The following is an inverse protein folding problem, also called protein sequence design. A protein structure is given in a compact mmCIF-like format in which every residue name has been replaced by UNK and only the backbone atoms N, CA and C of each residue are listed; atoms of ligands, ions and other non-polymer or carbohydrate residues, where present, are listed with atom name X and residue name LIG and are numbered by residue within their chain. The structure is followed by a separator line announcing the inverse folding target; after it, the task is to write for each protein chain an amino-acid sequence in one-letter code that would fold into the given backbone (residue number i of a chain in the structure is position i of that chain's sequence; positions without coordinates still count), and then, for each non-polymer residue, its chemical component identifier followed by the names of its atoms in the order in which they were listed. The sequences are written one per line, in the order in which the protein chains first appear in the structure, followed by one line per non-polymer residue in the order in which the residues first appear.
data_IF_604151994171
#
_entry.id   IF_604151994171
#
_cell.length_a   1.000
_cell.length_b   1.000
_cell.length_c   1.000
_cell.angle_alpha   90.00
_cell.angle_beta   90.00
_cell.angle_gamma   90.00
#
_symmetry.space_group_name_H-M   'P 1'
#
loop_
_entity.id
_entity.type
_entity.pdbx_description
1 polymer ?
#
# COMPACT_ATOMS: atom_id res chain seq x y z
N UNK A 1 75.05 -3.69 4.47
CA UNK A 1 73.98 -3.40 3.53
C UNK A 1 74.07 -3.05 2.02
N UNK A 2 73.58 -4.03 1.16
CA UNK A 2 74.36 -3.94 -0.15
C UNK A 2 73.44 -2.56 -0.77
N UNK A 3 74.14 -1.42 -1.41
CA UNK A 3 73.70 -0.77 -2.32
C UNK A 3 72.23 -0.85 -3.91
N UNK A 4 73.13 -2.29 -4.11
CA UNK A 4 72.73 -2.78 -4.87
C UNK A 4 71.14 -3.56 -4.38
N UNK A 5 70.80 -4.26 -3.57
CA UNK A 5 69.92 -4.64 -3.04
C UNK A 5 68.86 -3.52 -2.51
N UNK A 6 69.34 -2.32 -2.13
CA UNK A 6 68.39 -1.34 -2.13
C UNK A 6 67.96 -0.89 -3.48
N UNK A 7 68.67 -0.58 -4.16
CA UNK A 7 68.25 -0.08 -5.44
C UNK A 7 66.97 -1.28 -6.41
N UNK A 8 67.22 -2.42 -6.05
CA UNK A 8 66.14 -3.56 -6.39
C UNK A 8 64.95 -3.22 -5.81
N UNK A 9 64.73 -3.09 -4.50
CA UNK A 9 63.96 -2.83 -3.45
C UNK A 9 63.08 -1.64 -3.69
N UNK A 10 64.00 -0.31 -4.37
CA UNK A 10 63.20 0.93 -4.52
C UNK A 10 62.49 0.81 -5.79
N UNK A 11 62.74 -0.31 -7.03
CA UNK A 11 62.53 -0.42 -8.31
C UNK A 11 60.93 -1.20 -8.09
N UNK A 12 60.99 -2.22 -7.24
CA UNK A 12 60.31 -3.11 -6.88
C UNK A 12 58.55 -2.43 -6.32
N UNK A 13 59.61 -1.25 -5.49
CA UNK A 13 58.41 -0.58 -4.34
C UNK A 13 57.47 0.43 -5.48
N UNK A 14 58.20 1.43 -6.83
CA UNK A 14 58.16 1.66 -7.88
C UNK A 14 57.01 1.27 -8.86
N UNK A 15 57.12 -0.18 -9.04
CA UNK A 15 56.27 -0.77 -10.14
C UNK A 15 54.95 -1.57 -9.54
N UNK A 16 55.14 -1.81 -8.18
CA UNK A 16 53.92 -1.92 -7.37
C UNK A 16 53.27 -0.66 -6.46
N UNK A 17 53.68 0.82 -6.98
CA UNK A 17 52.62 1.59 -6.81
C UNK A 17 52.29 2.34 -7.84
N UNK A 18 53.05 2.03 -9.07
CA UNK A 18 52.25 1.93 -10.12
C UNK A 18 50.92 1.04 -10.54
N UNK A 19 50.78 -0.30 -9.99
CA UNK A 19 49.91 -0.89 -10.44
C UNK A 19 48.66 -0.62 -9.24
N UNK A 20 49.23 -0.45 -8.24
CA UNK A 20 48.03 -0.04 -6.99
C UNK A 20 47.49 1.22 -7.50
N UNK A 21 48.33 2.46 -8.39
CA UNK A 21 47.19 3.80 -8.92
C UNK A 21 46.64 2.90 -9.57
N UNK A 22 46.98 2.06 -10.89
CA UNK A 22 45.98 1.63 -11.95
C UNK A 22 44.54 1.23 -10.91
N UNK A 23 45.21 0.51 -10.31
CA UNK A 23 43.61 -0.48 -9.56
C UNK A 23 42.99 0.72 -8.76
N UNK A 24 43.51 1.70 -8.16
CA UNK A 24 42.60 2.95 -7.64
C UNK A 24 41.84 3.45 -8.55
N UNK A 25 42.51 3.70 -9.66
CA UNK A 25 41.51 4.26 -10.99
C UNK A 25 40.16 3.51 -11.45
N UNK A 26 40.46 2.28 -11.56
CA UNK A 26 39.74 1.26 -11.63
C UNK A 26 38.54 1.61 -10.83
N UNK A 27 38.85 1.22 -9.38
CA UNK A 27 37.82 1.59 -8.70
C UNK A 27 36.85 2.61 -8.80
N UNK A 28 37.67 3.88 -8.45
CA UNK A 28 37.25 4.91 -8.71
C UNK A 28 36.42 5.15 -10.35
N UNK A 29 36.78 4.83 -10.80
CA UNK A 29 35.54 4.51 -12.16
C UNK A 29 34.37 3.56 -11.80
N UNK A 30 34.41 2.88 -11.64
CA UNK A 30 33.45 1.35 -11.17
C UNK A 30 32.65 1.97 -9.65
N UNK A 31 33.14 2.21 -8.63
CA UNK A 31 32.52 3.91 -7.67
C UNK A 31 31.63 4.41 -8.52
N UNK A 32 31.98 5.49 -9.38
CA UNK A 32 31.03 6.11 -10.04
C UNK A 32 30.01 5.54 -10.43
N UNK A 33 30.43 4.77 -11.43
CA UNK A 33 29.04 3.51 -12.39
C UNK A 33 28.12 3.30 -11.18
N UNK A 34 28.44 2.26 -10.19
CA UNK A 34 27.63 2.03 -8.71
C UNK A 34 26.98 3.14 -8.57
N UNK A 35 27.54 4.20 -8.06
CA UNK A 35 26.56 5.08 -7.83
C UNK A 35 25.62 5.65 -8.55
N UNK A 36 26.01 6.09 -10.17
CA UNK A 36 24.82 6.30 -11.03
C UNK A 36 23.88 5.23 -11.37
N UNK A 37 23.86 4.15 -10.95
CA UNK A 37 22.75 2.81 -11.19
C UNK A 37 22.19 3.09 -9.82
N UNK A 38 23.08 3.73 -8.69
CA UNK A 38 22.33 3.46 -7.55
C UNK A 38 20.97 4.56 -7.32
N UNK A 39 21.24 5.41 -7.76
CA UNK A 39 20.87 6.92 -7.99
C UNK A 39 19.43 6.38 -9.31
N UNK A 40 19.35 5.53 -10.29
CA UNK A 40 18.53 5.24 -11.41
C UNK A 40 17.89 4.62 -10.62
N UNK A 41 18.07 3.36 -10.05
CA UNK A 41 17.45 2.47 -9.35
C UNK A 41 16.41 2.67 -8.22
N UNK A 42 17.16 4.09 -7.61
CA UNK A 42 16.13 4.73 -6.47
C UNK A 42 14.96 5.62 -7.14
N UNK A 43 15.24 6.12 -8.11
CA UNK A 43 14.39 6.79 -9.09
C UNK A 43 13.04 5.91 -9.19
N UNK A 44 13.49 5.03 -10.60
CA UNK A 44 12.48 3.31 -10.50
C UNK A 44 11.84 3.11 -9.58
N UNK A 45 12.07 2.72 -8.24
CA UNK A 45 11.66 2.32 -6.74
C UNK A 45 10.58 3.65 -6.91
N UNK A 46 11.11 4.40 -6.78
CA UNK A 46 10.25 5.76 -6.30
C UNK A 46 9.10 5.89 -7.45
N UNK A 47 9.36 6.06 -8.71
CA UNK A 47 8.15 5.53 -9.23
C UNK A 47 7.45 4.64 -9.16
N UNK A 48 7.71 3.08 -8.78
CA UNK A 48 7.14 1.92 -8.40
C UNK A 48 6.17 1.99 -7.29
N UNK A 49 6.50 2.85 -6.15
CA UNK A 49 6.19 3.04 -4.89
C UNK A 49 4.63 3.90 -5.42
N UNK A 50 4.75 4.81 -5.92
CA UNK A 50 3.78 5.72 -6.22
C UNK A 50 2.61 5.34 -7.58
N UNK A 51 3.28 3.90 -8.44
CA UNK A 51 2.59 3.14 -9.75
C UNK A 51 1.45 2.00 -8.60
N UNK A 52 2.01 1.42 -6.90
CA UNK A 52 1.52 0.68 -6.56
C UNK A 52 0.40 1.14 -5.75
N UNK A 53 0.66 2.44 -4.78
CA UNK A 53 -0.44 3.38 -4.04
C UNK A 53 -1.44 3.62 -5.39
N UNK A 54 -1.47 3.57 -6.84
CA UNK A 54 -2.47 3.86 -7.33
C UNK A 54 -3.09 2.68 -7.73
N UNK A 55 -2.80 2.06 -7.79
CA UNK A 55 -3.05 0.57 -7.86
C UNK A 55 -4.28 0.12 -6.91
N UNK A 56 -3.21 -0.11 -5.78
CA UNK A 56 -4.03 -0.35 -4.30
C UNK A 56 -5.29 0.45 -4.49
N UNK A 57 -5.08 1.99 -4.24
CA UNK A 57 -6.26 2.70 -4.55
C UNK A 57 -7.58 2.37 -5.58
N UNK A 58 -7.01 1.94 -6.35
CA UNK A 58 -8.15 1.23 -7.55
C UNK A 58 -8.94 0.04 -7.15
N UNK A 59 -7.96 -0.96 -6.63
CA UNK A 59 -8.38 -2.35 -5.79
C UNK A 59 -9.37 -1.74 -4.80
N UNK A 60 -9.14 -1.04 -3.99
CA UNK A 60 -9.66 -0.24 -2.88
C UNK A 60 -11.32 0.23 -2.80
N UNK A 61 -11.05 0.84 -4.11
CA UNK A 61 -12.51 1.38 -4.75
C UNK A 61 -13.53 0.54 -5.35
N UNK A 62 -12.82 -0.74 -5.38
CA UNK A 62 -13.53 -1.96 -6.03
C UNK A 62 -14.17 -2.84 -5.10
N UNK A 63 -13.86 -2.91 -3.52
CA UNK A 63 -14.05 -3.58 -2.68
C UNK A 63 -15.06 -3.16 -1.67
N UNK A 64 -16.27 -3.77 -1.29
CA UNK A 64 -17.23 -3.85 -0.52
C UNK A 64 -17.30 -4.77 0.27
N UNK A 65 -17.68 -4.95 2.07
CA UNK A 65 -17.94 -6.03 2.86
C UNK A 65 -19.26 -6.19 2.76
N UNK A 66 -19.68 -6.94 3.13
CA UNK A 66 -21.22 -6.87 3.22
C UNK A 66 -21.26 -8.46 4.82
N UNK A 67 -21.87 -7.69 6.25
CA UNK A 67 -22.17 -8.25 7.28
C UNK A 67 -23.49 -8.69 7.63
N UNK A 68 -23.04 -10.03 8.34
CA UNK A 68 -24.86 -10.42 8.86
C UNK A 68 -25.82 -10.94 7.94
N UNK A 69 -25.02 -11.92 6.79
CA UNK A 69 -25.60 -12.39 6.28
C UNK A 69 -26.23 -14.22 6.32
N UNK A 70 -27.27 -14.62 6.07
CA UNK A 70 -27.10 -16.31 6.64
C UNK A 70 -27.28 -16.34 5.02
N UNK A 71 -26.53 -17.95 5.48
CA UNK A 71 -26.17 -18.73 4.53
C UNK A 71 -27.66 -19.19 3.34
N UNK A 72 -27.67 -18.62 2.78
CA UNK A 72 -29.19 -19.00 1.81
C UNK A 72 -28.44 -19.70 0.18
N UNK A 73 -29.38 -20.71 0.18
CA UNK A 73 -28.81 -21.87 -1.02
C UNK A 73 -28.91 -21.32 -2.51
N UNK A 74 -29.47 -19.69 -2.75
CA UNK A 74 -29.49 -19.31 -3.87
C UNK A 74 -28.50 -18.37 -4.81
N UNK A 75 -27.58 -18.85 -5.30
CA UNK A 75 -26.86 -17.63 -6.03
C UNK A 75 -27.16 -17.58 -7.30
N UNK A 76 -27.60 -16.00 -7.09
CA UNK A 76 -27.57 -15.17 -8.87
C UNK A 76 -26.33 -15.32 -9.64
N UNK A 77 -25.33 -15.32 -10.55
CA UNK A 77 -24.65 -15.37 -10.96
C UNK A 77 -24.24 -14.34 -11.43
N UNK A 78 -23.00 -13.64 -11.42
CA UNK A 78 -22.48 -12.09 -11.95
C UNK A 78 -21.41 -11.41 -11.27
N UNK A 79 -20.01 -11.57 -11.76
CA UNK A 79 -18.91 -10.99 -11.44
C UNK A 79 -18.63 -11.12 -9.84
N UNK A 80 -18.95 -11.61 -9.10
CA UNK A 80 -19.04 -11.44 -6.96
C UNK A 80 -18.07 -12.61 -7.41
N UNK A 81 -16.68 -12.28 -7.06
CA UNK A 81 -15.62 -13.20 -6.29
C UNK A 81 -15.73 -12.86 -4.99
N UNK A 82 -16.27 -14.15 -4.41
CA UNK A 82 -16.55 -14.29 -3.04
C UNK A 82 -14.99 -15.07 -2.28
N UNK A 83 -14.58 -14.40 -1.71
CA UNK A 83 -13.49 -14.88 -0.88
C UNK A 83 -14.30 -15.36 0.56
N UNK A 84 -14.83 -16.46 0.67
CA UNK A 84 -15.31 -16.83 2.19
C UNK A 84 -14.32 -17.13 2.56
N UNK A 85 -13.95 -16.16 4.65
CA UNK A 85 -13.61 -16.94 5.14
C UNK A 85 -14.34 -18.16 6.27
N UNK A 86 -13.55 -18.96 7.00
CA UNK A 86 -14.51 -20.13 7.71
C UNK A 86 -14.94 -19.82 9.03
N UNK A 87 -16.30 -20.06 9.49
CA UNK A 87 -16.95 -20.04 10.62
C UNK A 87 -16.24 -20.01 11.82
N UNK A 88 -16.64 -19.16 12.74
CA UNK A 88 -16.48 -19.00 14.18
C UNK A 88 -17.64 -18.48 14.93
N UNK A 89 -17.98 -18.91 16.20
CA UNK A 89 -18.44 -18.76 17.23
C UNK A 89 -20.05 -17.67 17.21
N UNK A 90 -20.74 -17.78 16.65
CA UNK A 90 -21.91 -17.74 16.65
C UNK A 90 -21.96 -16.09 16.00
N UNK A 91 -21.38 -15.11 15.36
CA UNK A 91 -20.83 -14.34 14.47
C UNK A 91 -20.82 -14.58 13.13
N UNK A 92 -21.76 -13.70 12.50
CA UNK A 92 -22.10 -13.76 11.36
C UNK A 92 -20.93 -13.36 10.43
N UNK A 93 -20.32 -13.85 9.23
CA UNK A 93 -19.04 -13.85 8.89
C UNK A 93 -19.10 -12.51 7.57
N UNK A 94 -18.14 -11.95 7.63
CA UNK A 94 -18.39 -10.60 6.44
C UNK A 94 -17.76 -11.66 4.85
N UNK A 95 -18.82 -11.21 4.08
CA UNK A 95 -18.45 -11.05 2.71
C UNK A 95 -17.97 -10.42 1.68
N UNK A 96 -16.92 -10.43 1.51
CA UNK A 96 -16.19 -9.26 0.46
C UNK A 96 -16.37 -9.22 -0.71
N UNK A 97 -17.10 -8.12 -1.24
CA UNK A 97 -17.39 -8.42 -2.69
C UNK A 97 -16.77 -7.46 -3.81
N UNK A 98 -16.18 -7.74 -4.48
CA UNK A 98 -15.19 -7.22 -5.68
C UNK A 98 -16.09 -6.90 -6.75
N UNK A 99 -16.52 -5.14 -6.87
CA UNK A 99 -17.75 -4.88 -8.08
C UNK A 99 -16.46 -4.56 -8.89
N UNK A 100 -17.00 -4.66 -10.38
CA UNK A 100 -16.30 -4.02 -11.54
C UNK A 100 -16.12 -3.07 -12.07
N UNK A 101 -17.54 -1.62 -11.65
CA UNK A 101 -17.49 -0.78 -11.25
C UNK A 101 -17.85 0.29 -10.09
N UNK A 102 -17.23 1.40 -9.69
CA UNK A 102 -17.05 2.02 -8.94
C UNK A 102 -18.43 2.61 -8.73
N UNK A 103 -19.20 3.20 -9.81
CA UNK A 103 -20.54 3.54 -9.91
C UNK A 103 -21.78 2.67 -9.41
N UNK A 104 -21.46 1.61 -9.24
CA UNK A 104 -22.47 0.40 -8.67
C UNK A 104 -21.55 0.48 -7.26
N UNK A 105 -20.84 0.29 -6.98
CA UNK A 105 -20.17 0.42 -5.30
C UNK A 105 -21.10 1.83 -4.65
N UNK A 106 -20.95 3.27 -5.49
CA UNK A 106 -21.32 4.02 -4.89
C UNK A 106 -23.10 4.11 -4.36
N UNK A 107 -23.52 3.70 -5.36
CA UNK A 107 -25.03 3.84 -5.49
C UNK A 107 -25.12 2.33 -4.33
N UNK A 108 -25.29 1.05 -4.59
CA UNK A 108 -24.92 0.49 -2.93
C UNK A 108 -24.52 0.79 -1.56
N UNK A 109 -23.87 2.07 -1.77
CA UNK A 109 -23.12 2.71 -0.53
C UNK A 109 -24.12 4.05 -0.11
N UNK A 110 -25.02 4.26 -1.05
CA UNK A 110 -25.74 5.22 -1.29
C UNK A 110 -27.13 4.81 -0.33
N UNK A 111 -27.79 3.75 -1.34
CA UNK A 111 -28.89 2.77 -0.32
C UNK A 111 -28.92 2.65 1.01
N UNK A 112 -27.43 2.47 1.41
CA UNK A 112 -27.67 1.49 2.43
C UNK A 112 -28.07 1.95 3.62
N UNK A 113 -28.53 3.15 3.82
CA UNK A 113 -29.64 3.74 4.61
C UNK A 113 -30.66 3.25 4.53
N UNK A 114 -31.64 2.04 3.76
CA UNK A 114 -32.43 1.99 3.36
C UNK A 114 -32.37 0.53 4.39
N UNK A 115 -31.23 -0.18 5.11
CA UNK A 115 -31.05 -1.29 5.79
C UNK A 115 -30.94 -1.06 7.07
N UNK A 116 -31.30 0.11 7.66
CA UNK A 116 -30.94 0.36 9.10
C UNK A 116 -32.73 -0.05 9.56
N UNK A 117 -32.16 -0.86 10.29
CA UNK A 117 -33.29 -1.78 11.35
C UNK A 117 -33.19 -2.84 10.95
N UNK A 118 -32.17 -3.03 10.10
CA UNK A 118 -31.93 -4.43 9.71
C UNK A 118 -30.48 -5.07 10.49
N UNK A 119 -30.74 -6.74 10.69
CA UNK A 119 -29.32 -7.09 11.04
C UNK A 119 -28.37 -7.13 9.97
N UNK A 120 -28.24 -6.79 9.13
CA UNK A 120 -27.53 -6.78 7.98
C UNK A 120 -26.68 -5.28 7.47
N UNK A 121 -25.52 -5.02 7.57
CA UNK A 121 -24.64 -3.93 7.40
C UNK A 121 -23.81 -4.22 6.12
N UNK A 122 -23.54 -2.92 5.30
CA UNK A 122 -22.46 -2.71 4.32
C UNK A 122 -21.34 -1.82 4.26
N UNK A 123 -20.29 -1.90 4.17
CA UNK A 123 -18.92 -0.94 4.51
C UNK A 123 -18.25 -1.16 2.92
N UNK A 124 -17.56 0.18 3.65
CA UNK A 124 -15.98 0.11 2.53
C UNK A 124 -14.98 -0.55 3.08
N UNK A 125 -14.36 -1.53 2.26
CA UNK A 125 -13.19 -1.94 2.99
C UNK A 125 -11.88 -1.21 3.29
N UNK A 126 -11.88 -0.94 4.37
CA UNK A 126 -10.72 0.26 4.69
C UNK A 126 -9.77 -0.62 4.57
N UNK A 127 -8.42 -0.30 4.55
CA UNK A 127 -7.09 -0.19 5.21
C UNK A 127 -6.78 0.03 6.98
N UNK A 128 -6.78 -0.96 7.83
CA UNK A 128 -6.38 -0.47 9.33
C UNK A 128 -5.83 0.77 10.24
N UNK A 129 -5.18 1.33 9.59
CA UNK A 129 -5.16 2.76 9.84
C UNK A 129 -5.94 3.51 9.85
N UNK A 130 -6.74 3.86 8.46
CA UNK A 130 -7.80 4.83 8.29
C UNK A 130 -9.29 3.71 9.31
N UNK A 131 -9.27 2.57 8.90
CA UNK A 131 -10.19 2.55 9.98
C UNK A 131 -10.12 3.31 11.83
N UNK A 132 -8.71 2.76 12.08
CA UNK A 132 -8.41 3.55 13.19
C UNK A 132 -8.51 5.03 13.55
N UNK A 133 -8.17 5.64 12.52
CA UNK A 133 -8.56 7.45 12.84
C UNK A 133 -9.90 7.73 12.65
N UNK A 134 -10.96 6.98 11.74
CA UNK A 134 -12.44 6.86 11.76
C UNK A 134 -12.93 6.61 13.22
N UNK A 135 -12.27 5.36 13.96
CA UNK A 135 -12.76 5.12 15.19
C UNK A 135 -12.57 6.62 15.95
N UNK A 136 -11.58 7.34 15.73
CA UNK A 136 -11.35 8.36 16.88
C UNK A 136 -12.69 9.50 16.38
N UNK A 137 -12.66 10.19 15.22
CA UNK A 137 -13.85 10.91 14.66
C UNK A 137 -15.36 10.64 15.00
N UNK A 138 -15.83 9.08 15.63
CA UNK A 138 -16.86 8.98 15.99
C UNK A 138 -17.52 9.39 17.01
N UNK A 139 -16.85 9.77 18.30
CA UNK A 139 -17.72 10.16 19.27
C UNK A 139 -17.52 12.23 19.05
N UNK A 140 -16.95 12.81 18.01
CA UNK A 140 -17.35 14.00 18.14
C UNK A 140 -18.19 14.30 17.21
N UNK A 141 -18.51 13.09 15.75
CA UNK A 141 -19.31 12.76 14.95
C UNK A 141 -21.09 12.99 15.54
N UNK A 142 -20.84 11.94 17.17
CA UNK A 142 -22.00 11.84 17.64
C UNK A 142 -22.46 12.58 18.60
N UNK A 143 -21.70 13.72 18.87
CA UNK A 143 -21.95 14.74 19.81
C UNK A 143 -22.48 15.87 18.59
N UNK A 144 -22.26 16.07 17.42
CA UNK A 144 -22.54 16.82 16.35
C UNK A 144 -23.73 16.76 16.26
N UNK A 145 -23.71 15.55 16.19
CA UNK A 145 -25.53 15.25 15.40
C UNK A 145 -26.09 15.56 16.91
N UNK A 146 -26.32 15.27 17.68
CA UNK A 146 -27.13 15.56 18.91
C UNK A 146 -27.39 16.42 18.72
N UNK A 147 -26.16 17.26 18.58
CA UNK A 147 -26.56 19.56 18.92
C UNK A 147 -27.24 19.49 17.31
N UNK A 148 -27.87 18.85 16.51
CA UNK A 148 -28.42 19.38 15.13
C UNK A 148 -27.22 19.78 13.92
N UNK A 149 -26.36 19.53 14.58
CA UNK A 149 -25.22 19.56 12.83
C UNK A 149 -25.65 18.04 11.89
N UNK A 150 -26.59 18.19 11.41
CA UNK A 150 -27.11 17.05 10.43
C UNK A 150 -25.40 17.27 9.09
N UNK A 151 -25.32 18.40 8.70
CA UNK A 151 -24.40 19.07 7.51
C UNK A 151 -22.98 19.07 7.99
N UNK A 152 -22.10 17.65 8.63
CA UNK A 152 -21.04 17.57 8.36
C UNK A 152 -20.69 16.82 6.94
N UNK A 153 -21.19 17.45 5.80
CA UNK A 153 -20.68 17.35 4.29
C UNK A 153 -18.91 17.16 4.87
N UNK A 154 -18.47 16.10 5.21
CA UNK A 154 -17.28 15.52 5.45
C UNK A 154 -17.51 14.77 3.95
N UNK A 155 -17.30 15.91 3.04
CA UNK A 155 -16.47 15.06 1.43
C UNK A 155 -14.61 14.99 1.75
N UNK A 156 -15.01 13.55 2.91
CA UNK A 156 -13.75 12.45 2.58
C UNK A 156 -12.92 12.10 1.86
N UNK A 157 -13.60 12.49 0.61
CA UNK A 157 -13.21 12.27 -0.91
C UNK A 157 -12.55 13.71 -1.54
N UNK A 158 -12.06 14.65 -0.98
CA UNK A 158 -11.80 15.99 -1.23
C UNK A 158 -10.04 15.76 -0.29
N UNK A 159 -9.51 14.64 0.10
CA UNK A 159 -8.64 14.00 0.78
C UNK A 159 -7.32 13.43 0.43
N UNK A 160 -8.10 12.70 -0.76
CA UNK A 160 -6.57 11.67 -1.35
C UNK A 160 -6.66 12.11 -3.04
#
# INVERSE_FOLDING_TARGET
MDMERIQKVFRSVEENMTQINRKLDNITTEMNQLRNENIKLKDQVSKQDDRIEKLEREVEKKITIVRGINEGKEERNGEIKREIRKYKEGRYESILLKLVKESTRAEILRNTSNLKGTKVWIDKDYPKNIQAERAKLIPEMKTARERGATELTLDITSCL
#
